data_IF_496198663803
#
_entry.id   IF_496198663803
#
_cell.length_a   1.000
_cell.length_b   1.000
_cell.length_c   1.000
_cell.angle_alpha   90.00
_cell.angle_beta   90.00
_cell.angle_gamma   90.00
#
_symmetry.space_group_name_H-M   'P 1'
#
loop_
_entity.id
_entity.type
_entity.pdbx_description
1 polymer ?
#
# COMPACT_ATOMS: atom_id res chain seq x y z
N UNK A 1 -5.99 0.33 7.73
CA UNK A 1 -4.65 1.09 7.19
C UNK A 1 -5.25 1.98 6.01
N UNK A 2 -6.45 1.81 5.69
CA UNK A 2 -7.18 2.82 4.06
C UNK A 2 -6.82 4.56 4.90
N UNK A 3 -7.00 4.54 6.12
CA UNK A 3 -6.60 5.95 6.51
C UNK A 3 -5.45 6.71 6.14
N UNK A 4 -4.38 5.99 6.21
CA UNK A 4 -3.03 7.08 5.96
C UNK A 4 -2.76 6.59 4.53
N UNK A 5 -3.49 5.58 4.08
CA UNK A 5 -3.41 5.81 2.22
C UNK A 5 -4.02 6.96 1.73
N UNK A 6 -5.42 7.17 1.93
CA UNK A 6 -6.55 8.17 1.42
C UNK A 6 -5.99 9.46 1.50
N UNK A 7 -5.27 9.75 2.82
CA UNK A 7 -4.81 11.16 3.28
C UNK A 7 -3.10 10.86 3.40
N UNK A 8 -2.78 10.23 3.05
CA UNK A 8 -1.23 10.25 2.48
C UNK A 8 -1.02 11.96 1.92
N UNK A 9 -0.36 12.68 2.61
CA UNK A 9 0.02 13.86 2.02
C UNK A 9 1.06 13.52 0.63
N UNK A 10 1.38 14.87 0.35
CA UNK A 10 2.31 14.95 -0.58
C UNK A 10 3.62 16.20 -0.84
N UNK A 11 4.80 15.93 -0.67
CA UNK A 11 5.63 17.28 -1.49
C UNK A 11 6.23 17.10 -2.81
N UNK A 12 5.88 18.27 -3.37
CA UNK A 12 7.28 18.15 -4.86
C UNK A 12 8.37 17.46 -4.35
N UNK A 13 9.01 17.26 -5.59
CA UNK A 13 10.35 17.11 -5.59
C UNK A 13 10.92 18.69 -5.19
N UNK A 14 12.10 18.78 -4.48
CA UNK A 14 12.90 19.79 -3.99
C UNK A 14 12.41 20.60 -3.29
N UNK A 15 10.70 20.66 -2.79
CA UNK A 15 10.12 20.88 -1.82
C UNK A 15 10.76 20.30 -0.39
N UNK A 16 10.62 20.78 0.98
CA UNK A 16 11.05 20.95 2.12
C UNK A 16 9.54 19.60 3.07
N UNK A 17 10.69 18.50 3.13
CA UNK A 17 9.51 18.03 4.24
C UNK A 17 8.49 18.62 4.81
N UNK A 18 7.75 18.35 4.99
CA UNK A 18 6.42 18.33 6.47
C UNK A 18 7.77 17.71 7.67
N UNK A 19 7.67 19.11 9.13
CA UNK A 19 8.18 18.79 10.23
C UNK A 19 7.72 17.17 10.95
N UNK A 20 8.20 16.32 11.48
CA UNK A 20 7.91 15.24 11.98
C UNK A 20 6.18 15.27 13.26
N UNK A 21 6.85 16.43 13.81
CA UNK A 21 5.94 16.71 14.69
C UNK A 21 4.16 17.27 13.97
N UNK A 22 4.71 18.29 12.96
CA UNK A 22 3.49 18.84 12.37
C UNK A 22 2.61 17.26 11.68
N UNK A 23 3.20 15.92 10.79
CA UNK A 23 2.82 14.79 10.60
C UNK A 23 2.43 14.25 12.03
N UNK A 24 2.82 14.29 12.87
CA UNK A 24 2.48 13.57 13.88
C UNK A 24 1.32 13.90 14.77
N UNK A 25 0.81 15.42 14.71
CA UNK A 25 -0.24 16.17 15.02
C UNK A 25 -1.50 15.96 14.33
N UNK A 26 -1.09 15.62 12.94
CA UNK A 26 -1.73 14.98 12.12
C UNK A 26 -2.71 13.92 11.89
N UNK A 27 -1.42 13.03 12.63
CA UNK A 27 -1.66 11.51 12.55
C UNK A 27 -1.67 10.98 10.97
N UNK A 28 -1.04 11.57 9.98
CA UNK A 28 -0.98 11.41 8.56
C UNK A 28 0.53 11.50 8.05
N UNK A 29 0.83 10.54 6.71
CA UNK A 29 2.17 10.03 6.89
C UNK A 29 2.57 11.35 5.39
N UNK A 30 3.51 11.23 4.99
CA UNK A 30 3.44 11.74 3.36
C UNK A 30 4.77 11.02 2.14
N UNK A 31 4.39 11.24 1.01
CA UNK A 31 4.90 11.14 0.10
C UNK A 31 6.30 12.01 -0.19
N UNK A 32 6.98 12.19 -0.11
CA UNK A 32 8.01 12.97 -0.34
C UNK A 32 9.58 12.37 -1.04
N UNK A 33 9.94 13.44 -1.99
CA UNK A 33 11.62 12.80 -2.19
C UNK A 33 12.55 13.30 -1.04
N UNK A 34 13.85 11.94 -1.49
CA UNK A 34 14.67 11.74 -0.61
C UNK A 34 15.93 11.92 -1.63
N UNK A 35 16.48 13.14 -1.25
CA UNK A 35 17.51 13.61 -2.30
C UNK A 35 18.71 13.02 -2.48
N UNK A 36 18.95 12.80 -1.02
CA UNK A 36 20.23 12.05 -0.46
C UNK A 36 20.09 10.57 -1.08
N UNK A 37 19.32 9.87 -1.14
CA UNK A 37 18.83 8.82 -1.61
C UNK A 37 18.66 8.38 -2.82
N UNK A 38 17.96 9.85 -3.73
CA UNK A 38 17.51 9.45 -4.75
C UNK A 38 16.29 9.07 -5.27
N UNK A 39 15.16 8.90 -3.91
CA UNK A 39 13.84 8.10 -4.22
C UNK A 39 12.92 8.85 -3.91
N UNK A 40 11.75 8.58 -4.34
CA UNK A 40 10.39 8.67 -3.49
C UNK A 40 10.26 7.79 -2.38
N UNK A 41 10.08 8.52 -0.93
CA UNK A 41 10.26 7.70 0.13
C UNK A 41 8.59 7.91 0.67
N UNK A 42 8.68 7.34 1.12
CA UNK A 42 6.44 7.17 2.45
C UNK A 42 7.49 7.30 3.64
N UNK A 43 7.05 8.60 4.48
CA UNK A 43 7.11 8.91 5.65
C UNK A 43 6.22 8.86 6.52
N UNK A 44 5.60 8.01 7.42
CA UNK A 44 4.24 8.00 8.10
C UNK A 44 5.45 8.07 9.73
N UNK A 45 4.38 8.62 10.43
CA UNK A 45 4.84 8.92 12.19
C UNK A 45 4.04 7.78 12.64
N UNK A 46 4.77 7.35 14.17
CA UNK A 46 4.10 6.21 14.58
C UNK A 46 2.57 6.26 15.14
N UNK A 47 2.19 7.39 15.60
CA UNK A 47 1.25 7.63 15.93
C UNK A 47 -0.23 7.67 15.17
N UNK A 48 0.08 7.77 13.56
CA UNK A 48 -0.54 7.11 12.88
C UNK A 48 -0.97 5.65 12.28
N UNK A 49 -0.38 5.22 12.83
CA UNK A 49 -0.85 3.97 13.11
C UNK A 49 -1.62 3.32 14.31
N UNK A 50 -2.58 2.42 13.86
CA UNK A 50 -3.73 1.69 15.17
C UNK A 50 -2.43 0.86 16.02
N UNK A 51 -1.35 0.04 15.89
CA UNK A 51 -0.45 -0.87 16.12
C UNK A 51 0.52 -0.16 16.83
N UNK A 52 0.19 1.42 16.84
CA UNK A 52 2.13 2.10 17.07
C UNK A 52 2.52 1.36 18.43
N UNK A 53 2.34 0.61 19.52
CA UNK A 53 2.80 0.41 20.77
C UNK A 53 2.95 -0.92 20.58
N UNK A 54 2.87 -2.10 19.22
CA UNK A 54 3.75 -3.09 18.74
C UNK A 54 4.88 -3.10 18.79
N UNK A 55 5.68 -4.37 19.06
CA UNK A 55 7.34 -4.32 19.01
C UNK A 55 7.39 -3.80 17.73
N UNK A 56 6.85 -4.38 16.56
CA UNK A 56 7.58 -3.84 15.06
C UNK A 56 8.02 -2.32 15.08
N UNK A 57 7.33 -1.37 16.00
CA UNK A 57 7.82 -0.12 15.51
C UNK A 57 8.17 0.06 17.03
N UNK A 58 8.32 -0.16 17.92
CA UNK A 58 9.30 0.26 19.25
C UNK A 58 9.42 1.71 19.35
N UNK A 59 8.16 2.60 18.80
CA UNK A 59 8.39 3.91 18.85
C UNK A 59 8.79 4.57 17.84
N UNK A 60 9.28 3.94 16.61
CA UNK A 60 9.74 4.71 15.72
C UNK A 60 8.90 4.67 14.46
N UNK A 61 9.22 6.01 13.49
CA UNK A 61 8.11 5.89 12.49
C UNK A 61 8.36 5.16 11.74
N UNK A 62 7.63 4.96 10.49
CA UNK A 62 7.50 3.87 9.23
C UNK A 62 8.50 5.19 8.40
N UNK A 63 9.21 4.37 7.65
CA UNK A 63 10.30 4.89 6.55
C UNK A 63 10.40 4.25 5.35
N UNK A 64 9.34 4.12 4.22
CA UNK A 64 9.98 2.91 2.93
C UNK A 64 10.64 3.77 2.29
N UNK A 65 11.48 3.72 1.44
CA UNK A 65 11.79 4.23 0.17
C UNK A 65 11.25 3.44 -0.57
N UNK A 66 10.81 4.36 -1.57
CA UNK A 66 9.66 3.15 -2.73
C UNK A 66 10.57 2.90 -4.05
N UNK A 67 10.80 1.78 -4.30
CA UNK A 67 11.62 1.08 -5.36
C UNK A 67 11.10 1.37 -6.59
N UNK A 68 12.11 1.35 -7.73
CA UNK A 68 11.39 2.37 -8.62
C UNK A 68 11.37 1.00 -9.73
N UNK A 69 10.31 -0.14 -9.88
CA UNK A 69 10.01 -0.99 -10.55
C UNK A 69 8.59 -0.79 -11.39
N UNK A 70 8.90 -1.20 -12.62
CA UNK A 70 7.92 -0.94 -13.92
C UNK A 70 7.55 0.28 -13.83
N UNK A 71 7.98 1.32 -13.92
CA UNK A 71 8.17 2.72 -13.70
C UNK A 71 7.18 3.46 -12.64
N UNK A 72 7.31 3.55 -12.06
CA UNK A 72 6.86 3.62 -10.82
C UNK A 72 6.77 5.02 -10.12
N UNK A 73 8.30 5.66 -10.98
CA UNK A 73 8.36 7.14 -10.38
C UNK A 73 7.69 7.91 -11.36
N UNK A 74 7.94 7.27 -12.94
CA UNK A 74 7.82 8.45 -14.17
C UNK A 74 5.80 7.86 -13.49
N UNK A 75 5.22 6.94 -13.52
CA UNK A 75 3.91 6.42 -13.13
C UNK A 75 2.76 8.14 -11.97
N UNK A 76 4.06 8.35 -11.05
CA UNK A 76 3.99 9.26 -10.07
C UNK A 76 4.01 10.59 -10.40
N UNK A 77 4.92 11.01 -11.66
CA UNK A 77 5.05 12.24 -11.78
C UNK A 77 4.00 12.30 -12.86
N UNK A 78 3.68 11.74 -13.92
CA UNK A 78 2.81 11.68 -14.44
C UNK A 78 1.49 11.75 -13.66
N UNK A 79 1.14 11.13 -12.78
CA UNK A 79 -0.24 11.82 -11.85
C UNK A 79 0.38 13.18 -11.06
N UNK A 80 1.18 13.38 -10.72
CA UNK A 80 1.29 14.88 -9.72
C UNK A 80 1.30 15.36 -11.02
N UNK A 81 2.11 15.55 -12.08
CA UNK A 81 2.51 16.87 -13.30
C UNK A 81 1.13 16.86 -14.05
N UNK A 82 0.46 15.78 -13.92
CA UNK A 82 -0.98 16.01 -15.48
C UNK A 82 -2.07 15.50 -14.95
N UNK A 83 -2.05 14.44 -14.31
CA UNK A 83 -3.61 14.21 -13.63
C UNK A 83 -4.57 14.35 -12.65
N UNK A 84 -3.79 14.90 -11.81
CA UNK A 84 -3.68 15.50 -10.42
C UNK A 84 -4.54 16.99 -10.85
N UNK A 85 -3.61 17.76 -11.41
CA UNK A 85 -4.62 19.32 -11.22
C UNK A 85 -5.79 18.97 -12.23
N UNK A 86 -5.55 18.10 -13.21
CA UNK A 86 -7.02 18.10 -14.18
C UNK A 86 -7.88 17.08 -13.22
N UNK A 87 -7.70 16.55 -12.21
CA UNK A 87 -8.97 16.20 -11.04
C UNK A 87 -9.52 16.97 -10.76
N UNK A 88 -8.32 18.25 -9.89
CA UNK A 88 -8.55 19.61 -8.79
C UNK A 88 -9.89 20.71 -9.51
N UNK A 89 -9.02 20.77 -11.15
CA UNK A 89 -9.83 22.00 -12.01
C UNK A 89 -9.54 22.91 -11.24
N UNK A 90 -9.73 23.63 -10.94
CA UNK A 90 -10.13 25.10 -10.32
C UNK A 90 -9.85 24.86 -8.64
N UNK A 91 -10.68 23.48 -7.99
CA UNK A 91 -10.98 23.15 -6.39
C UNK A 91 -9.30 23.46 -5.59
N UNK A 92 -9.67 23.85 -4.40
CA UNK A 92 -8.51 24.17 -3.58
C UNK A 92 -8.18 22.80 -3.04
N UNK A 93 -6.41 22.78 -3.61
CA UNK A 93 -5.94 21.45 -3.47
C UNK A 93 -5.65 20.88 -2.09
N UNK A 94 -6.42 20.13 -1.53
CA UNK A 94 -6.05 19.38 -0.02
C UNK A 94 -4.64 18.76 0.71
N UNK A 95 -3.73 18.69 -0.49
CA UNK A 95 -2.69 18.32 0.12
C UNK A 95 -2.08 16.62 0.09
N UNK A 96 -3.58 15.91 -0.16
CA UNK A 96 -3.34 14.89 -0.26
C UNK A 96 -3.12 14.23 -1.72
N UNK A 97 -2.15 13.55 -1.11
CA UNK A 97 -1.49 12.27 -2.47
C UNK A 97 -2.91 12.38 -3.96
N UNK A 98 -3.59 11.01 -3.34
CA UNK A 98 -4.82 10.75 -3.90
C UNK A 98 -5.85 11.66 -3.78
N UNK A 99 -6.39 12.35 -5.19
CA UNK A 99 -7.63 13.40 -4.68
C UNK A 99 -8.76 12.50 -6.18
N UNK A 100 -10.16 12.93 -5.42
CA UNK A 100 -11.34 12.34 -6.06
C UNK A 100 -11.75 14.13 -7.01
N UNK A 101 -11.88 13.71 -8.47
CA UNK A 101 -12.59 14.73 -9.53
C UNK A 101 -13.07 15.98 -8.76
N UNK A 102 -12.94 17.01 -8.96
CA UNK A 102 -13.64 17.95 -8.01
C UNK A 102 -14.84 18.45 -9.55
N UNK A 103 -16.32 18.45 -8.38
CA UNK A 103 -17.80 18.43 -9.46
C UNK A 103 -18.38 20.29 -9.35
N UNK A 104 -18.38 21.15 -9.90
CA UNK A 104 -18.72 21.78 -9.78
C UNK A 104 -20.08 22.13 -8.39
N UNK A 105 -20.49 21.48 -8.34
CA UNK A 105 -21.45 21.12 -6.97
C UNK A 105 -20.46 20.27 -5.60
N UNK A 106 -19.32 20.30 -5.82
CA UNK A 106 -18.63 19.40 -4.61
C UNK A 106 -17.05 19.93 -5.18
N UNK A 107 -16.73 21.10 -4.44
CA UNK A 107 -15.36 21.27 -4.56
C UNK A 107 -14.57 20.71 -3.58
N UNK A 108 -14.90 19.78 -2.25
CA UNK A 108 -13.78 18.59 -1.94
C UNK A 108 -13.58 17.64 -2.85
N UNK A 109 -11.97 17.57 -2.76
CA UNK A 109 -11.30 16.74 -3.63
C UNK A 109 -10.91 15.42 -2.55
N UNK A 110 -10.58 16.07 -1.04
CA UNK A 110 -10.32 14.78 -0.21
C UNK A 110 -10.91 13.92 -0.53
N UNK A 111 -10.30 12.33 -0.24
CA UNK A 111 -11.35 11.03 -0.58
C UNK A 111 -11.81 10.95 1.02
N UNK A 112 -12.54 10.17 1.20
CA UNK A 112 -13.35 9.64 2.55
C UNK A 112 -13.21 8.42 2.64
N UNK A 113 -13.64 7.76 3.31
CA UNK A 113 -13.31 6.34 3.50
C UNK A 113 -14.40 5.39 2.75
N UNK A 114 -15.85 6.01 2.13
CA UNK A 114 -16.71 5.02 1.39
C UNK A 114 -16.05 5.44 -0.16
N UNK A 115 -15.82 6.61 -0.34
CA UNK A 115 -15.51 7.23 -1.94
C UNK A 115 -13.96 6.70 -2.22
N UNK A 116 -12.81 6.74 -1.12
CA UNK A 116 -11.82 5.76 -1.25
C UNK A 116 -11.97 4.48 -1.90
N UNK A 117 -12.54 3.95 -0.67
CA UNK A 117 -13.30 2.28 -1.52
C UNK A 117 -13.82 1.54 -2.92
N UNK A 118 -14.63 2.74 -2.78
CA UNK A 118 -15.62 2.66 -4.29
C UNK A 118 -14.52 2.90 -5.42
N UNK A 119 -13.62 3.94 -5.64
CA UNK A 119 -12.52 4.34 -6.13
C UNK A 119 -11.60 2.75 -6.96
N UNK A 120 -11.40 2.54 -5.27
CA UNK A 120 -10.40 1.32 -5.37
C UNK A 120 -11.12 -0.09 -6.39
N UNK A 121 -12.74 -0.35 -5.70
CA UNK A 121 -12.45 -1.46 -5.82
C UNK A 121 -13.42 -0.88 -7.87
N UNK A 122 -13.46 0.45 -8.41
CA UNK A 122 -13.34 0.54 -9.37
C UNK A 122 -12.46 0.24 -10.29
N UNK A 123 -11.39 0.63 -10.13
CA UNK A 123 -9.89 0.45 -10.93
C UNK A 123 -9.51 -0.96 -10.82
N UNK A 124 -9.80 -1.77 -9.53
CA UNK A 124 -9.89 -3.33 -9.79
C UNK A 124 -10.53 -3.74 -10.89
N UNK A 125 -11.58 -3.34 -10.45
CA UNK A 125 -12.74 -4.37 -11.75
C UNK A 125 -12.18 -3.94 -13.03
N UNK A 126 -12.27 -2.71 -13.56
CA UNK A 126 -11.57 -2.01 -14.68
C UNK A 126 -10.41 -2.08 -15.20
N UNK A 127 -9.82 -2.71 -14.43
CA UNK A 127 -7.96 -2.70 -14.88
C UNK A 127 -7.33 -3.94 -14.23
N UNK A 128 -7.55 -4.40 -12.93
CA UNK A 128 -7.31 -5.15 -12.63
C UNK A 128 -7.81 -6.70 -12.57
N UNK A 129 -8.68 -6.99 -12.62
CA UNK A 129 -9.33 -8.13 -12.96
C UNK A 129 -9.21 -8.34 -15.08
N UNK A 130 -8.56 -9.85 -15.21
CA UNK A 130 -8.41 -10.25 -16.35
C UNK A 130 -9.69 -10.47 -16.63
N UNK A 131 -10.04 -10.21 -17.90
CA UNK A 131 -11.67 -10.69 -18.76
C UNK A 131 -11.37 -11.38 -19.92
N UNK A 132 -11.49 -12.96 -19.75
CA UNK A 132 -11.08 -13.87 -21.14
C UNK A 132 -11.68 -13.52 -22.33
N UNK A 133 -12.37 -12.58 -22.16
CA UNK A 133 -13.51 -12.70 -23.79
C UNK A 133 -12.92 -11.39 -24.53
N UNK A 134 -12.35 -10.53 -23.18
CA UNK A 134 -11.96 -9.14 -24.33
C UNK A 134 -10.14 -9.34 -23.97
N UNK A 135 -9.63 -9.86 -23.36
CA UNK A 135 -8.19 -9.90 -23.30
C UNK A 135 -7.24 -8.66 -22.66
N UNK A 136 -8.50 -7.72 -21.78
CA UNK A 136 -8.37 -6.74 -20.99
C UNK A 136 -7.95 -6.78 -19.09
N UNK A 137 -7.43 -6.01 -18.82
CA UNK A 137 -7.13 -6.45 -17.47
C UNK A 137 -5.96 -7.08 -17.24
N UNK A 138 -5.37 -7.01 -15.82
CA UNK A 138 -3.94 -7.44 -15.53
C UNK A 138 -3.68 -8.79 -15.39
N UNK A 139 -4.86 -9.15 -14.27
CA UNK A 139 -4.47 -10.46 -13.39
C UNK A 139 -5.20 -11.41 -13.60
N UNK A 140 -5.07 -12.56 -13.95
CA UNK A 140 -6.27 -13.60 -14.52
C UNK A 140 -6.21 -13.84 -12.53
N UNK A 141 -8.05 -14.38 -12.74
CA UNK A 141 -8.48 -15.01 -11.11
C UNK A 141 -8.38 -13.70 -10.47
N UNK A 142 -8.04 -12.55 -10.47
CA UNK A 142 -8.29 -11.78 -9.68
C UNK A 142 -9.85 -11.49 -8.91
N UNK A 143 -10.26 -10.92 -8.02
CA UNK A 143 -11.46 -10.89 -7.78
C UNK A 143 -11.67 -9.00 -7.03
N UNK A 144 -12.55 -8.69 -7.27
CA UNK A 144 -13.28 -7.47 -6.79
C UNK A 144 -12.59 -7.82 -5.37
N UNK A 145 -11.74 -6.48 -4.99
CA UNK A 145 -11.19 -6.42 -3.66
C UNK A 145 -11.15 -4.98 -3.25
N UNK A 146 -10.76 -4.99 -1.33
CA UNK A 146 -11.01 -3.13 -0.60
C UNK A 146 -9.30 -3.32 -0.81
N UNK A 147 -8.45 -1.88 -0.70
CA UNK A 147 -7.72 -1.42 -0.29
C UNK A 147 -6.58 -2.50 1.08
N UNK A 148 -7.67 -2.99 1.66
CA UNK A 148 -7.10 -4.31 3.00
C UNK A 148 -6.18 -5.34 2.64
N UNK A 149 -7.10 -6.46 1.42
CA UNK A 149 -6.43 -7.62 0.80
C UNK A 149 -5.09 -7.06 0.18
N UNK A 150 -4.42 -5.88 -0.28
CA UNK A 150 -3.35 -5.76 -0.61
C UNK A 150 -2.39 -5.91 0.53
N UNK A 151 -2.55 -6.26 2.25
CA UNK A 151 -1.85 -6.36 3.10
C UNK A 151 -2.41 -8.07 2.71
N UNK A 152 -3.54 -8.76 2.91
CA UNK A 152 -3.43 -10.49 3.09
C UNK A 152 -2.62 -11.24 1.87
N UNK A 153 -2.69 -10.27 0.56
CA UNK A 153 -1.81 -10.59 -0.35
C UNK A 153 -0.34 -10.71 -0.15
N UNK A 154 -0.06 -9.74 0.27
CA UNK A 154 1.94 -9.45 0.81
C UNK A 154 2.16 -10.34 2.19
N UNK A 155 1.45 -10.65 3.07
CA UNK A 155 1.84 -11.23 4.23
C UNK A 155 1.57 -12.50 4.32
N UNK A 156 0.27 -13.68 3.38
CA UNK A 156 0.24 -14.88 2.83
C UNK A 156 1.30 -15.00 1.62
N UNK A 157 2.04 -14.22 1.47
CA UNK A 157 2.84 -14.51 -0.12
C UNK A 157 4.16 -14.42 0.81
N UNK A 158 4.70 -13.75 1.54
CA UNK A 158 5.51 -13.88 2.05
C UNK A 158 5.60 -15.05 3.00
N UNK A 159 4.53 -15.26 3.85
CA UNK A 159 4.80 -16.49 4.69
C UNK A 159 4.70 -17.72 3.90
N UNK A 160 3.96 -18.09 2.44
CA UNK A 160 4.04 -18.91 1.76
C UNK A 160 5.45 -19.19 1.07
N UNK A 161 6.54 -18.27 1.15
CA UNK A 161 7.50 -18.16 0.62
C UNK A 161 8.63 -18.43 1.31
N UNK A 162 8.46 -18.18 2.94
CA UNK A 162 9.54 -18.33 4.03
C UNK A 162 9.48 -19.01 5.08
N UNK A 163 8.35 -19.44 5.07
CA UNK A 163 7.52 -19.89 6.16
C UNK A 163 7.47 -18.71 7.72
N UNK A 164 8.07 -17.91 7.84
CA UNK A 164 8.23 -17.27 8.70
C UNK A 164 6.89 -16.12 8.99
N UNK A 165 6.32 -16.31 10.74
CA UNK A 165 5.45 -14.95 10.21
C UNK A 165 5.94 -13.70 11.06
N UNK A 166 7.15 -13.42 11.26
CA UNK A 166 8.06 -12.74 11.41
C UNK A 166 8.04 -11.61 10.19
N UNK A 167 8.93 -12.50 9.17
CA UNK A 167 8.97 -11.79 8.06
C UNK A 167 7.75 -11.04 7.07
N UNK A 168 6.80 -12.38 7.36
CA UNK A 168 5.49 -11.63 6.58
C UNK A 168 4.93 -10.54 7.69
N UNK A 169 5.01 -10.45 9.41
CA UNK A 169 4.66 -9.22 9.59
C UNK A 169 5.20 -8.33 9.33
N UNK A 170 6.33 -8.13 9.13
CA UNK A 170 7.31 -7.36 8.38
C UNK A 170 6.75 -6.29 7.65
N UNK A 171 6.60 -7.20 6.54
CA UNK A 171 6.12 -6.40 4.80
C UNK A 171 4.46 -5.74 5.23
N UNK A 172 3.84 -6.01 6.38
CA UNK A 172 2.77 -5.74 6.69
C UNK A 172 2.73 -4.36 8.06
N UNK A 173 4.31 -4.03 8.45
CA UNK A 173 4.03 -3.54 9.48
C UNK A 173 3.21 -3.50 10.70
N UNK A 174 2.98 -5.26 11.01
CA UNK A 174 2.46 -5.75 11.94
C UNK A 174 2.98 -6.49 12.95
N UNK A 175 2.60 -7.21 14.10
CA UNK A 175 3.44 -8.57 15.12
C UNK A 175 3.00 -10.01 14.16
N UNK A 176 3.74 -10.85 14.35
CA UNK A 176 4.19 -12.03 14.46
C UNK A 176 2.37 -12.70 14.87
N UNK A 177 2.02 -12.61 15.76
CA UNK A 177 1.29 -13.15 16.36
C UNK A 177 -0.22 -12.47 15.27
N UNK A 178 -0.30 -11.49 15.32
CA UNK A 178 -1.27 -10.91 14.23
C UNK A 178 -1.94 -11.74 13.33
N UNK A 179 -0.18 -11.88 12.49
CA UNK A 179 0.16 -12.77 10.90
C UNK A 179 -0.77 -14.07 11.23
N UNK A 180 -0.22 -14.62 12.31
CA UNK A 180 -0.42 -16.28 12.73
C UNK A 180 -2.23 -16.26 12.56
N UNK A 181 -2.88 -15.52 13.51
CA UNK A 181 -4.26 -15.18 13.80
C UNK A 181 -5.06 -15.16 12.38
N UNK A 182 -4.96 -13.89 11.69
CA UNK A 182 -5.33 -13.27 10.95
C UNK A 182 -5.06 -13.89 9.10
N UNK A 183 -3.84 -14.40 8.69
CA UNK A 183 -2.97 -14.00 7.73
C UNK A 183 -2.58 -15.38 7.33
N UNK A 184 -2.57 -16.58 8.33
CA UNK A 184 -1.58 -18.10 8.62
C UNK A 184 -2.82 -18.90 7.55
N UNK A 185 -3.95 -18.14 7.04
CA UNK A 185 -5.22 -19.46 6.82
C UNK A 185 -5.17 -20.00 5.33
N UNK A 186 -4.35 -20.76 5.27
CA UNK A 186 -3.64 -21.15 4.07
C UNK A 186 -4.81 -22.72 3.16
N UNK A 187 -5.31 -22.78 2.28
CA UNK A 187 -5.63 -24.00 2.09
C UNK A 187 -5.33 -25.61 2.19
N UNK A 188 -6.03 -27.05 2.10
CA UNK A 188 -4.91 -27.78 2.43
C UNK A 188 -4.41 -27.77 1.71
N UNK A 189 -4.17 -27.64 0.24
CA UNK A 189 -3.39 -28.15 -0.80
C UNK A 189 -1.96 -27.30 -0.47
N UNK A 190 -2.00 -25.63 0.09
CA UNK A 190 -1.01 -25.24 0.11
C UNK A 190 -0.36 -25.73 1.25
N UNK A 191 -0.58 -26.23 2.41
CA UNK A 191 -0.01 -26.87 3.47
C UNK A 191 0.71 -28.28 2.94
N UNK A 192 0.29 -28.85 1.95
CA UNK A 192 0.61 -30.05 1.70
C UNK A 192 1.39 -29.52 0.74
N UNK A 193 2.02 -28.76 -0.22
CA UNK A 193 2.55 -28.49 -1.35
C UNK A 193 3.68 -27.53 -0.09
N UNK A 194 3.77 -27.26 0.92
CA UNK A 194 4.82 -26.24 1.54
C UNK A 194 5.82 -27.64 2.37
N UNK A 195 4.71 -28.87 2.78
CA UNK A 195 5.41 -29.49 3.17
C UNK A 195 6.27 -30.82 2.50
N UNK A 196 5.48 -30.77 1.48
CA UNK A 196 6.20 -31.56 0.42
C UNK A 196 7.63 -31.27 0.21
N UNK A 197 7.81 -29.70 -0.33
CA UNK A 197 9.27 -28.88 -0.27
C UNK A 197 10.54 -29.46 0.54
N UNK A 198 9.69 -29.75 1.91
CA UNK A 198 10.65 -29.89 3.11
C UNK A 198 11.64 -31.33 2.72
N UNK A 199 10.03 -32.32 2.49
CA UNK A 199 10.76 -33.56 2.28
C UNK A 199 11.32 -33.86 1.30
N UNK A 200 11.09 -33.46 0.13
CA UNK A 200 12.03 -33.07 -1.50
C UNK A 200 13.35 -32.92 -1.07
N UNK A 201 13.75 -31.98 -0.72
CA UNK A 201 15.13 -31.64 0.31
C UNK A 201 15.90 -32.09 0.77
N UNK A 202 14.91 -33.23 2.09
CA UNK A 202 16.30 -33.86 2.82
C UNK A 202 16.22 -34.85 1.34
N UNK A 203 15.13 -35.49 1.21
CA UNK A 203 15.85 -36.65 0.05
C UNK A 203 16.60 -36.17 -1.10
N UNK A 204 16.75 -35.34 -1.46
CA UNK A 204 17.57 -34.52 -2.28
C UNK A 204 19.18 -34.75 -1.54
N UNK A 205 19.13 -34.34 -0.48
CA UNK A 205 20.46 -34.43 0.21
C UNK A 205 20.88 -36.09 0.91
N UNK A 206 19.99 -36.85 0.62
CA UNK A 206 20.31 -38.13 1.44
C UNK A 206 20.55 -39.17 0.22
#
# INVERSE_FOLDING_TARGET
RQKNLRQLLWKPRGAMPSTVRHLSDLRRGELRWNSRDGGWEVYIPVEAFKNAGSSYFRGQAFHLRLPDLHGLYDLISGYLDRHRPLLLGTAADPGTFFVKTAKRTSTDAEYGQTTFYEAWRLIIQRYGIYNPFTKRGAIQGLLPHGPHNVRDVLATHILKKTGSYEQASYAIQDSPETVQEHYGRFLPGDKAALAAKVLNEVWEAA
#
